data_IF_627531564693
#
_entry.id   IF_627531564693
#
_cell.length_a   1.000
_cell.length_b   1.000
_cell.length_c   1.000
_cell.angle_alpha   90.00
_cell.angle_beta   90.00
_cell.angle_gamma   90.00
#
_symmetry.space_group_name_H-M   'P 1'
#
loop_
_entity.id
_entity.type
_entity.pdbx_description
1 polymer ?
#
# COMPACT_ATOMS: atom_id res chain seq x y z
N UNK A 1 -4.62 -22.50 -11.81
CA UNK A 1 -3.74 -21.26 -12.68
C UNK A 1 -4.82 -19.79 -12.31
N UNK A 2 -4.33 -19.08 -11.80
CA UNK A 2 -4.96 -17.44 -11.39
C UNK A 2 -4.65 -16.39 -12.77
N UNK A 3 -5.92 -15.80 -13.61
CA UNK A 3 -5.92 -15.50 -14.76
C UNK A 3 -5.09 -13.73 -14.19
N UNK A 4 -4.36 -13.01 -15.09
CA UNK A 4 -4.14 -12.30 -15.21
C UNK A 4 -4.91 -10.84 -14.75
N UNK A 5 -5.94 -10.93 -14.98
CA UNK A 5 -6.94 -10.10 -14.80
C UNK A 5 -7.19 -10.36 -13.04
N UNK A 6 -7.38 -11.36 -12.59
CA UNK A 6 -7.56 -11.90 -11.44
C UNK A 6 -6.78 -11.52 -10.45
N UNK A 7 -5.67 -11.34 -10.89
CA UNK A 7 -4.41 -10.87 -10.18
C UNK A 7 -4.43 -9.23 -10.02
N UNK A 8 -5.20 -8.82 -10.96
CA UNK A 8 -4.86 -7.16 -11.06
C UNK A 8 -6.70 -6.93 -10.08
N UNK A 9 -7.23 -7.46 -10.32
CA UNK A 9 -8.14 -7.20 -9.12
C UNK A 9 -8.08 -7.21 -7.59
N UNK A 10 -7.40 -8.49 -7.23
CA UNK A 10 -6.80 -8.72 -6.04
C UNK A 10 -5.49 -7.92 -5.63
N UNK A 11 -4.97 -7.62 -6.62
CA UNK A 11 -3.94 -6.58 -6.26
C UNK A 11 -4.29 -5.15 -6.03
N UNK A 12 -5.52 -4.72 -6.95
CA UNK A 12 -6.09 -3.28 -6.41
C UNK A 12 -6.49 -3.50 -5.20
N UNK A 13 -7.09 -4.66 -4.56
CA UNK A 13 -8.69 -4.67 -3.32
C UNK A 13 -6.78 -4.47 -1.92
N UNK A 14 -5.48 -5.03 -2.60
CA UNK A 14 -4.13 -5.11 -1.82
C UNK A 14 -3.55 -3.70 -1.49
N UNK A 15 -3.63 -2.99 -2.70
CA UNK A 15 -3.16 -1.74 -2.40
C UNK A 15 -4.16 -0.84 -2.32
N UNK A 16 -5.42 -0.88 -1.86
CA UNK A 16 -6.42 0.21 -1.54
C UNK A 16 -6.53 -0.74 0.36
N UNK A 17 -6.14 -1.39 0.93
CA UNK A 17 -5.91 -1.58 2.17
C UNK A 17 -5.06 -1.46 2.23
N UNK A 18 -3.60 -1.47 2.27
CA UNK A 18 -2.36 -0.35 2.24
C UNK A 18 -2.48 0.84 2.40
N UNK A 19 -3.26 1.32 1.50
CA UNK A 19 -3.58 2.90 1.76
C UNK A 19 -4.10 3.19 3.03
N UNK A 20 -5.21 2.75 3.28
CA UNK A 20 -5.90 2.58 4.07
C UNK A 20 -5.62 2.56 5.41
N UNK A 21 -4.50 1.90 5.49
CA UNK A 21 -3.79 1.30 6.97
C UNK A 21 -2.74 2.57 7.15
N UNK A 22 -2.43 3.10 5.89
CA UNK A 22 -0.93 3.74 5.94
C UNK A 22 -1.38 5.57 6.31
N UNK A 23 -2.72 5.54 6.03
CA UNK A 23 -3.05 6.96 5.85
C UNK A 23 -3.03 7.98 7.08
N UNK A 24 -3.31 7.37 8.21
CA UNK A 24 -3.19 7.85 9.66
C UNK A 24 -1.79 8.31 9.76
N UNK A 25 -0.79 7.63 9.52
CA UNK A 25 0.84 7.78 9.37
C UNK A 25 1.15 9.12 8.53
N UNK A 26 0.77 8.78 7.10
CA UNK A 26 0.83 9.64 6.11
C UNK A 26 0.33 11.31 6.43
N UNK A 27 -0.88 11.36 6.97
CA UNK A 27 -0.91 12.58 7.53
C UNK A 27 -0.80 13.17 8.47
N UNK A 28 -0.08 12.18 10.08
CA UNK A 28 0.78 12.93 10.72
C UNK A 28 2.13 12.99 10.40
N UNK A 29 2.56 12.70 9.68
CA UNK A 29 3.57 13.10 8.76
C UNK A 29 3.66 14.48 8.43
N UNK A 30 2.71 14.64 7.68
CA UNK A 30 2.20 15.82 7.01
C UNK A 30 2.26 17.19 7.92
N UNK A 31 1.25 16.69 9.27
CA UNK A 31 1.28 18.01 10.08
C UNK A 31 2.48 18.25 10.72
N UNK A 32 3.31 17.18 11.10
CA UNK A 32 4.69 16.92 11.69
C UNK A 32 5.63 18.25 10.42
N UNK A 33 5.83 17.91 9.70
CA UNK A 33 6.64 19.00 8.83
C UNK A 33 5.90 20.15 8.41
N UNK A 34 4.48 20.31 8.95
CA UNK A 34 3.73 21.96 8.75
C UNK A 34 4.63 22.47 9.68
N UNK A 35 4.24 21.81 10.89
CA UNK A 35 4.88 22.13 12.26
C UNK A 35 6.73 22.76 11.87
N UNK A 36 7.54 21.67 11.36
CA UNK A 36 8.19 22.75 11.34
C UNK A 36 8.80 23.55 10.50
N UNK A 37 7.98 23.70 9.38
CA UNK A 37 7.97 24.88 8.62
C UNK A 37 7.81 26.17 9.54
N UNK A 38 6.53 26.09 10.18
CA UNK A 38 5.95 26.95 10.56
C UNK A 38 7.07 27.47 12.43
N UNK A 39 7.67 26.78 13.00
CA UNK A 39 8.94 26.68 13.88
C UNK A 39 10.04 27.21 13.49
N UNK A 40 10.38 27.23 11.60
CA UNK A 40 11.53 27.83 11.18
C UNK A 40 11.14 29.20 11.01
N UNK A 41 10.20 29.67 10.41
CA UNK A 41 9.52 30.61 10.34
C UNK A 41 9.76 31.57 11.40
N UNK A 42 8.99 30.98 12.86
CA UNK A 42 9.28 31.60 14.18
C UNK A 42 10.74 31.55 14.46
N UNK A 43 11.76 31.18 14.11
CA UNK A 43 12.99 31.19 14.32
C UNK A 43 13.76 32.46 13.40
N UNK A 44 13.27 32.02 12.19
CA UNK A 44 13.77 33.99 11.58
C UNK A 44 13.43 35.09 11.97
N UNK A 45 12.00 35.05 12.44
CA UNK A 45 11.14 35.76 12.61
C UNK A 45 11.95 36.66 14.25
N UNK A 46 12.14 35.86 14.99
CA UNK A 46 12.48 35.95 16.48
C UNK A 46 14.33 36.65 16.04
N UNK A 47 14.92 35.95 15.37
CA UNK A 47 16.44 36.28 15.11
C UNK A 47 15.98 37.45 14.17
N UNK A 48 15.40 37.86 13.46
CA UNK A 48 15.42 38.87 12.40
C UNK A 48 14.84 40.51 13.54
N UNK A 49 14.15 40.43 14.65
CA UNK A 49 13.69 41.18 15.80
C UNK A 49 14.58 41.31 16.54
N UNK A 50 15.85 40.83 16.78
CA UNK A 50 16.89 41.27 17.89
C UNK A 50 18.02 41.10 17.35
N UNK A 51 18.14 41.07 16.03
CA UNK A 51 19.65 41.36 15.24
C UNK A 51 19.91 42.20 14.26
N UNK A 52 20.78 43.24 14.21
CA UNK A 52 20.92 43.94 12.93
C UNK A 52 21.28 43.13 11.81
N UNK A 53 21.52 43.53 10.66
CA UNK A 53 21.84 42.78 9.66
C UNK A 53 22.03 43.40 8.37
N UNK A 54 23.01 43.05 7.39
CA UNK A 54 23.54 43.38 6.36
C UNK A 54 22.40 43.21 5.09
N UNK A 55 22.17 44.12 4.04
CA UNK A 55 21.13 43.69 2.95
C UNK A 55 21.75 41.58 2.42
N UNK A 56 22.27 41.71 2.32
CA UNK A 56 22.93 40.70 1.84
C UNK A 56 22.38 39.41 2.98
N UNK A 57 22.45 39.12 4.10
CA UNK A 57 22.17 38.58 4.74
C UNK A 57 20.19 38.83 5.04
N UNK A 58 19.91 39.58 4.64
CA UNK A 58 18.31 39.95 4.96
C UNK A 58 17.99 39.54 3.44
N UNK A 59 18.72 39.11 2.14
CA UNK A 59 17.80 38.74 0.83
C UNK A 59 18.47 37.58 0.88
N UNK A 60 18.91 36.75 1.84
CA UNK A 60 18.90 34.97 2.11
C UNK A 60 17.90 34.71 3.04
N UNK A 61 17.62 35.64 3.97
CA UNK A 61 16.22 34.91 5.03
C UNK A 61 15.08 35.49 3.85
N UNK A 62 15.12 36.27 3.32
CA UNK A 62 13.75 36.63 2.81
C UNK A 62 13.65 35.45 1.47
N UNK A 63 14.56 34.78 0.83
CA UNK A 63 14.53 33.67 0.24
C UNK A 63 13.88 32.75 0.95
N UNK A 64 14.79 32.41 1.95
CA UNK A 64 14.37 31.27 2.92
C UNK A 64 12.88 31.31 3.31
N UNK A 65 12.72 32.49 4.04
CA UNK A 65 11.54 32.72 4.20
C UNK A 65 10.22 32.18 3.22
N UNK A 66 10.44 32.90 1.67
CA UNK A 66 9.39 32.02 0.20
C UNK A 66 9.61 30.98 0.63
N UNK A 67 11.20 30.09 0.63
CA UNK A 67 10.75 28.67 0.40
C UNK A 67 9.60 27.74 1.33
N UNK A 68 10.12 28.49 2.49
CA UNK A 68 9.64 27.38 3.87
C UNK A 68 7.66 28.42 3.86
N UNK A 69 7.26 29.06 3.21
CA UNK A 69 5.87 29.38 3.15
C UNK A 69 5.53 28.76 2.17
N UNK A 70 5.92 28.57 0.80
CA UNK A 70 6.04 27.77 -0.41
C UNK A 70 5.99 26.13 0.36
N UNK A 71 6.67 25.47 0.84
CA UNK A 71 6.43 24.38 1.44
C UNK A 71 5.39 24.29 1.94
N UNK A 72 5.46 24.98 3.25
CA UNK A 72 4.17 25.01 4.03
C UNK A 72 2.95 24.76 3.06
N UNK A 73 2.43 25.71 2.17
CA UNK A 73 1.15 25.66 1.53
C UNK A 73 1.13 24.33 0.70
N UNK A 74 1.76 24.14 0.05
CA UNK A 74 1.85 22.41 -0.32
C UNK A 74 1.55 21.48 0.43
N UNK A 75 2.48 21.51 1.41
CA UNK A 75 1.55 20.55 2.48
C UNK A 75 0.59 21.16 3.01
N UNK A 76 0.02 21.82 3.05
CA UNK A 76 -1.48 21.98 3.51
C UNK A 76 -2.56 21.84 2.67
N UNK A 77 -1.94 22.08 1.48
CA UNK A 77 -2.54 21.80 0.23
C UNK A 77 -3.30 19.93 0.42
N UNK A 78 -2.12 19.22 0.45
CA UNK A 78 -2.15 17.84 0.60
C UNK A 78 -2.90 17.33 1.60
N UNK A 79 -2.95 18.19 2.83
CA UNK A 79 -3.56 17.85 4.20
C UNK A 79 -4.96 17.87 3.55
N UNK A 80 -5.30 19.05 2.89
CA UNK A 80 -6.92 19.73 2.50
C UNK A 80 -7.64 18.45 1.80
N UNK A 81 -6.93 17.79 1.13
CA UNK A 81 -7.18 16.61 0.00
C UNK A 81 -7.02 15.54 0.73
N UNK A 82 -6.46 14.69 1.93
CA UNK A 82 -6.64 13.64 2.39
C UNK A 82 -7.74 13.61 3.41
N UNK A 83 -7.51 14.73 4.57
CA UNK A 83 -8.78 14.61 5.77
C UNK A 83 -9.99 14.06 5.17
N UNK A 84 -10.43 14.79 3.86
CA UNK A 84 -11.99 14.23 3.57
C UNK A 84 -11.79 12.59 3.58
N UNK A 85 -10.38 11.84 3.21
CA UNK A 85 -10.20 10.69 2.85
C UNK A 85 -10.32 10.12 4.32
N UNK A 86 -9.40 10.57 5.09
CA UNK A 86 -9.39 9.81 6.36
C UNK A 86 -10.95 10.07 7.10
N UNK A 87 -11.72 11.28 7.01
CA UNK A 87 -13.21 11.35 8.12
C UNK A 87 -13.85 9.91 7.26
N UNK A 88 -14.07 10.29 5.85
CA UNK A 88 -14.49 8.66 5.01
C UNK A 88 -14.15 7.28 5.60
N UNK A 89 -12.82 7.30 5.73
CA UNK A 89 -12.46 5.86 6.44
C UNK A 89 -13.03 6.12 7.86
N UNK A 90 -12.70 6.57 8.60
CA UNK A 90 -12.95 6.63 10.12
C UNK A 90 -14.31 6.29 10.36
N UNK A 91 -15.51 6.81 9.63
CA UNK A 91 -16.72 6.69 9.13
C UNK A 91 -17.36 5.11 8.75
N UNK A 92 -16.22 4.84 7.81
CA UNK A 92 -16.83 3.14 7.43
C UNK A 92 -15.45 2.32 7.84
N UNK A 93 -15.38 2.91 9.33
CA UNK A 93 -14.31 1.52 9.74
C UNK A 93 -14.67 -0.09 9.70
N UNK A 94 -15.97 -0.08 9.73
CA UNK A 94 -16.71 -1.77 9.85
C UNK A 94 -16.38 -2.51 8.48
N UNK A 95 -16.84 -1.28 7.74
CA UNK A 95 -16.34 -1.97 6.47
C UNK A 95 -14.77 -2.35 5.46
N UNK A 96 -13.89 -1.02 6.02
CA UNK A 96 -12.64 -1.71 5.97
C UNK A 96 -12.33 -2.97 6.18
N UNK A 97 -12.62 -3.39 7.92
CA UNK A 97 -12.51 -4.28 8.81
C UNK A 97 -12.71 -5.86 7.83
N UNK A 98 -14.01 -5.52 7.36
CA UNK A 98 -15.15 -6.33 6.24
C UNK A 98 -13.70 -7.03 5.10
N UNK A 99 -13.37 -5.57 4.80
CA UNK A 99 -11.98 -5.73 3.66
C UNK A 99 -11.18 -6.49 3.99
N UNK A 100 -10.50 -6.52 4.96
CA UNK A 100 -9.81 -7.41 5.61
C UNK A 100 -9.89 -8.63 5.39
N UNK A 101 -10.83 -8.78 6.19
CA UNK A 101 -11.58 -10.60 5.92
C UNK A 101 -11.46 -10.87 4.98
N UNK A 102 -12.12 -10.39 3.62
CA UNK A 102 -11.83 -10.57 2.47
C UNK A 102 -10.87 -10.96 1.87
N UNK A 103 -9.92 -9.98 1.71
CA UNK A 103 -8.75 -10.42 1.45
C UNK A 103 -7.32 -11.66 2.39
N UNK A 104 -8.15 -12.38 3.64
CA UNK A 104 -8.07 -13.46 4.25
C UNK A 104 -8.69 -14.36 3.15
N UNK A 105 -10.08 -14.35 2.75
CA UNK A 105 -10.30 -15.42 2.30
C UNK A 105 -9.79 -15.75 0.87
N UNK A 106 -9.65 -14.61 0.42
CA UNK A 106 -8.70 -14.36 -1.63
C UNK A 106 -7.88 -15.47 -1.68
N UNK A 107 -6.74 -14.72 -0.42
CA UNK A 107 -5.62 -15.54 -0.20
C UNK A 107 -5.61 -16.71 -0.15
N UNK A 108 -6.60 -17.34 0.69
CA UNK A 108 -6.43 -18.84 0.60
C UNK A 108 -7.36 -19.74 -0.16
N UNK A 109 -7.83 -18.59 -0.99
CA UNK A 109 -8.70 -19.09 -2.91
C UNK A 109 -7.30 -19.20 -3.28
N UNK A 110 -6.42 -18.41 -3.51
CA UNK A 110 -5.54 -18.59 -4.35
C UNK A 110 -4.42 -19.68 -3.89
N UNK A 111 -4.60 -19.92 -2.89
CA UNK A 111 -3.49 -21.00 -2.15
C UNK A 111 -3.75 -22.14 -2.80
N UNK A 112 -5.43 -22.35 -2.56
CA UNK A 112 -6.57 -23.51 -3.12
C UNK A 112 -5.97 -24.08 -4.46
N UNK A 113 -6.40 -22.77 -5.27
CA UNK A 113 -6.00 -22.81 -6.68
C UNK A 113 -4.84 -23.07 -7.26
N UNK A 114 -3.59 -22.98 -6.30
CA UNK A 114 -2.28 -22.62 -6.72
C UNK A 114 -1.80 -24.01 -6.09
N UNK A 115 -2.43 -25.05 -5.17
CA UNK A 115 -1.97 -25.95 -4.69
C UNK A 115 -2.11 -27.46 -5.84
N UNK A 116 -1.21 -28.42 -5.26
CA UNK A 116 -2.02 -29.45 -5.88
C UNK A 116 -3.37 -30.39 -5.62
N UNK A 117 -4.14 -30.61 -6.72
CA UNK A 117 -5.50 -30.92 -6.46
C UNK A 117 -5.32 -32.56 -6.68
N UNK A 118 -6.21 -33.69 -5.66
CA UNK A 118 -5.97 -34.76 -6.12
C UNK A 118 -7.69 -35.33 -6.42
N UNK A 119 -7.72 -36.16 -7.19
CA UNK A 119 -9.36 -36.93 -7.24
C UNK A 119 -8.89 -38.06 -7.04
N UNK A 120 -9.96 -38.83 -6.69
CA UNK A 120 -10.12 -40.29 -5.76
C UNK A 120 -11.23 -40.43 -7.43
N UNK A 121 -11.08 -41.18 -8.00
CA UNK A 121 -12.16 -41.79 -9.07
C UNK A 121 -13.38 -42.72 -8.50
N UNK A 122 -14.63 -42.31 -8.60
CA UNK A 122 -15.85 -42.60 -7.61
C UNK A 122 -16.24 -44.08 -8.72
N UNK A 123 -15.57 -43.92 -9.76
CA UNK A 123 -16.19 -45.46 -10.64
C UNK A 123 -15.37 -46.05 -11.92
N UNK A 124 -14.17 -45.39 -12.20
CA UNK A 124 -13.74 -45.90 -12.92
C UNK A 124 -11.75 -45.96 -12.79
N UNK A 125 -11.72 -47.04 -11.34
CA UNK A 125 -10.84 -47.35 -10.65
C UNK A 125 -10.04 -48.27 -11.10
N UNK A 126 -10.14 -48.68 -12.58
CA UNK A 126 -9.63 -49.43 -12.84
C UNK A 126 -8.79 -48.82 -14.41
N UNK A 127 -8.94 -47.73 -14.49
CA UNK A 127 -8.29 -46.61 -15.40
C UNK A 127 -7.03 -45.90 -15.06
N UNK A 128 -7.86 -45.16 -13.18
CA UNK A 128 -6.84 -44.30 -12.89
C UNK A 128 -6.23 -44.62 -11.58
N UNK A 129 -6.42 -45.84 -11.16
CA UNK A 129 -6.51 -46.11 -9.76
C UNK A 129 -6.83 -45.16 -8.65
N UNK A 130 -6.60 -45.15 -7.39
CA UNK A 130 -7.61 -44.75 -6.25
C UNK A 130 -6.98 -43.40 -6.30
N UNK A 131 -6.35 -43.08 -6.77
CA UNK A 131 -5.89 -41.17 -7.01
C UNK A 131 -5.26 -40.73 -7.81
N UNK A 132 -5.85 -39.82 -8.74
CA UNK A 132 -5.18 -39.53 -9.82
C UNK A 132 -4.59 -37.51 -9.46
N UNK A 133 -3.71 -37.55 -9.32
CA UNK A 133 -3.26 -35.97 -9.43
C UNK A 133 -3.75 -35.10 -10.34
N UNK A 134 -4.65 -34.09 -10.23
CA UNK A 134 -5.36 -33.17 -11.52
C UNK A 134 -4.62 -31.88 -11.65
N UNK A 135 -3.46 -31.85 -11.01
CA UNK A 135 -2.24 -30.64 -11.36
C UNK A 135 -1.68 -31.16 -12.26
N UNK A 136 -1.91 -31.18 -13.71
CA UNK A 136 -1.40 -31.92 -15.09
C UNK A 136 0.11 -31.44 -15.53
N UNK A 137 0.30 -29.98 -15.17
CA UNK A 137 1.34 -29.51 -15.69
C UNK A 137 2.61 -30.08 -14.80
N UNK A 138 2.52 -30.56 -13.53
CA UNK A 138 3.55 -30.57 -12.69
C UNK A 138 3.77 -32.00 -12.54
N UNK A 139 3.03 -32.73 -12.57
CA UNK A 139 3.01 -34.55 -12.96
C UNK A 139 3.38 -34.78 -14.21
N UNK A 140 3.63 -34.02 -15.48
CA UNK A 140 3.53 -33.77 -16.56
C UNK A 140 5.57 -33.89 -16.74
N UNK A 141 5.89 -32.65 -16.15
CA UNK A 141 7.47 -32.66 -15.98
C UNK A 141 7.71 -33.31 -14.77
N UNK A 142 7.21 -33.90 -14.09
CA UNK A 142 8.20 -34.92 -13.29
C UNK A 142 7.87 -36.16 -14.10
N UNK A 143 6.92 -36.52 -14.96
CA UNK A 143 7.39 -37.77 -15.25
C UNK A 143 7.99 -38.21 -16.58
N UNK A 144 8.01 -36.78 -17.14
CA UNK A 144 9.47 -36.54 -18.59
C UNK A 144 10.54 -36.30 -17.48
N UNK A 145 11.39 -35.75 -16.82
CA UNK A 145 12.39 -36.12 -15.83
C UNK A 145 12.61 -37.46 -15.37
N UNK A 146 11.62 -38.23 -15.39
CA UNK A 146 11.71 -39.38 -14.65
C UNK A 146 12.30 -40.74 -15.44
N UNK A 147 12.23 -40.22 -16.89
CA UNK A 147 12.64 -41.19 -18.08
C UNK A 147 13.31 -41.06 -18.58
N UNK A 148 14.15 -39.91 -18.42
CA UNK A 148 15.59 -39.85 -18.71
C UNK A 148 17.18 -39.95 -17.51
N UNK A 149 16.87 -41.29 -16.80
CA UNK A 149 17.49 -42.12 -16.50
C UNK A 149 17.68 -43.32 -16.76
#
# INVERSE_FOLDING_TARGET
MESTETAAIRKTIDDLAGIVRTLPATIAALEQEVARCEEALMDIDHWLEINDFPARTGGKLAKRIKELRLKRRDLKDNLIILLPIRDFVAANHATFKQMDKLRGEIRKQVTYVNGARSYTPRVLFDLFGREVPTNTMTAAIKKAEGQKS
#
